data_IF_389050713900
#
_entry.id   IF_389050713900
#
_cell.length_a   1.000
_cell.length_b   1.000
_cell.length_c   1.000
_cell.angle_alpha   90.00
_cell.angle_beta   90.00
_cell.angle_gamma   90.00
#
_symmetry.space_group_name_H-M   'P 1'
#
loop_
_entity.id
_entity.type
_entity.pdbx_description
1 polymer ?
#
# COMPACT_ATOMS: atom_id res chain seq x y z
N UNK A 1 53.07 15.11 4.62
CA UNK A 1 52.95 13.97 4.32
C UNK A 1 51.58 13.17 5.31
N UNK A 2 51.80 13.48 6.59
CA UNK A 2 50.49 12.82 7.28
C UNK A 2 48.90 13.66 7.07
N UNK A 3 48.81 14.77 6.80
CA UNK A 3 47.57 15.46 6.29
C UNK A 3 47.09 15.14 4.90
N UNK A 4 47.76 14.41 3.77
CA UNK A 4 47.46 13.89 2.58
C UNK A 4 46.68 13.03 2.75
N UNK A 5 47.04 12.17 3.91
CA UNK A 5 46.24 10.81 3.69
C UNK A 5 44.85 10.92 4.13
N UNK A 6 44.90 11.74 5.33
CA UNK A 6 43.65 12.03 6.10
C UNK A 6 42.61 12.41 5.28
N UNK A 7 42.63 13.21 4.11
CA UNK A 7 42.00 13.43 3.00
C UNK A 7 41.34 12.37 2.02
N UNK A 8 42.30 11.88 1.59
CA UNK A 8 42.09 10.40 0.72
C UNK A 8 41.27 9.65 1.81
N UNK A 9 41.47 8.98 3.32
CA UNK A 9 40.52 7.82 3.97
C UNK A 9 39.11 9.23 3.86
N UNK A 10 38.67 10.25 4.32
CA UNK A 10 38.10 11.35 4.69
C UNK A 10 37.17 10.69 2.94
N UNK A 11 37.45 10.74 1.94
CA UNK A 11 37.17 10.91 0.58
C UNK A 11 36.62 9.34 0.55
N UNK A 12 37.38 8.38 0.52
CA UNK A 12 36.89 7.04 0.53
C UNK A 12 35.90 6.59 1.41
N UNK A 13 35.70 6.82 2.76
CA UNK A 13 34.32 6.77 4.00
C UNK A 13 33.07 7.65 2.96
N UNK A 14 33.30 8.77 2.67
CA UNK A 14 32.14 9.93 2.45
C UNK A 14 31.59 9.07 0.69
N UNK A 15 32.22 8.67 0.12
CA UNK A 15 32.10 7.74 -1.28
C UNK A 15 31.42 6.65 -0.86
N UNK A 16 32.02 5.74 0.27
CA UNK A 16 31.41 4.25 1.09
C UNK A 16 29.82 4.31 1.61
N UNK A 17 29.52 5.66 1.91
CA UNK A 17 28.55 6.11 3.09
C UNK A 17 27.63 6.63 1.57
N UNK A 18 27.89 7.34 0.43
CA UNK A 18 26.99 7.87 -0.61
C UNK A 18 26.52 6.46 -1.23
N UNK A 19 27.14 5.52 -1.58
CA UNK A 19 27.34 4.69 -2.24
C UNK A 19 26.28 3.57 -1.33
N UNK A 20 26.49 3.65 -0.23
CA UNK A 20 25.74 2.91 0.90
C UNK A 20 24.18 3.23 0.87
N UNK A 21 23.91 4.27 0.85
CA UNK A 21 22.51 5.24 0.89
C UNK A 21 22.19 5.71 -0.42
N UNK A 22 22.54 5.71 -1.80
CA UNK A 22 22.00 5.55 -2.92
C UNK A 22 21.46 3.76 -2.86
N UNK A 23 22.24 3.32 -2.39
CA UNK A 23 22.35 1.73 -2.35
C UNK A 23 20.61 1.65 -1.58
N UNK A 24 20.61 1.98 -0.44
CA UNK A 24 19.38 1.75 0.17
C UNK A 24 18.40 2.45 0.01
N UNK A 25 18.25 3.45 -0.66
CA UNK A 25 17.24 4.56 -1.37
C UNK A 25 16.52 4.02 -3.04
N UNK A 26 17.61 3.53 -3.58
CA UNK A 26 17.36 2.24 -5.06
C UNK A 26 17.04 1.18 -4.49
N UNK A 27 18.03 0.48 -3.99
CA UNK A 27 17.53 -0.93 -4.11
C UNK A 27 16.44 -1.43 -3.00
N UNK A 28 15.34 -0.75 -3.35
CA UNK A 28 14.19 -1.65 -3.00
C UNK A 28 13.59 -2.38 -4.17
N UNK A 29 14.01 -1.98 -4.95
CA UNK A 29 13.44 -2.42 -6.12
C UNK A 29 14.16 -3.88 -6.62
N UNK A 30 15.09 -4.79 -5.94
CA UNK A 30 16.02 -5.70 -6.34
C UNK A 30 15.84 -6.83 -5.67
N UNK A 31 15.65 -6.89 -4.71
CA UNK A 31 15.73 -7.41 -2.94
C UNK A 31 14.77 -8.16 -2.44
N UNK A 32 13.35 -7.65 -2.75
CA UNK A 32 12.62 -8.13 -2.07
C UNK A 32 12.28 -9.49 -2.97
N UNK A 33 12.27 -10.84 -2.10
CA UNK A 33 11.96 -12.31 -2.28
C UNK A 33 10.07 -12.30 -2.60
N UNK A 34 9.87 -13.11 -3.17
CA UNK A 34 8.28 -13.76 -3.15
C UNK A 34 7.80 -13.70 -1.83
N UNK A 35 6.54 -13.38 -1.09
CA UNK A 35 6.14 -13.26 -0.84
C UNK A 35 4.97 -14.21 -0.83
N UNK A 36 5.25 -15.40 -1.64
CA UNK A 36 3.60 -16.11 -1.97
C UNK A 36 3.84 -16.89 -1.19
N UNK A 37 2.54 -16.57 -0.03
CA UNK A 37 2.22 -17.63 1.03
C UNK A 37 0.76 -18.06 0.45
N UNK A 38 0.66 -19.32 0.07
CA UNK A 38 -0.78 -20.12 0.09
C UNK A 38 -0.95 -20.73 1.50
N UNK A 39 -1.49 -19.60 2.32
CA UNK A 39 -2.28 -20.06 3.67
C UNK A 39 -3.38 -20.41 3.12
N UNK A 40 -3.97 -21.99 3.28
CA UNK A 40 -4.99 -22.33 3.02
C UNK A 40 -6.38 -22.04 4.61
N UNK A 41 -6.69 -20.71 4.20
CA UNK A 41 -7.54 -20.54 5.72
C UNK A 41 -8.90 -21.63 5.54
N UNK A 42 -9.86 -22.04 6.59
CA UNK A 42 -10.60 -22.58 5.97
C UNK A 42 -12.01 -21.98 5.65
N UNK A 43 -12.45 -22.53 4.70
CA UNK A 43 -13.62 -21.74 4.07
C UNK A 43 -14.99 -20.88 4.31
N UNK A 44 -14.74 -19.99 4.01
CA UNK A 44 -16.41 -19.41 4.03
C UNK A 44 -16.51 -19.71 2.68
N UNK A 45 -17.48 -20.85 3.00
CA UNK A 45 -18.11 -21.42 1.44
C UNK A 45 -19.21 -20.28 -0.10
N UNK A 46 -18.45 -19.69 -0.82
CA UNK A 46 -18.59 -18.80 -2.03
C UNK A 46 -20.47 -19.56 -1.88
N UNK A 47 -21.03 -17.87 -2.18
CA UNK A 47 -22.62 -17.51 -2.14
C UNK A 47 -22.68 -18.62 -3.40
N UNK A 48 -23.81 -19.32 -3.41
CA UNK A 48 -24.08 -20.20 -4.91
C UNK A 48 -24.50 -19.20 -6.00
N UNK A 49 -23.43 -19.03 -6.79
CA UNK A 49 -23.21 -17.99 -8.28
C UNK A 49 -24.46 -18.73 -9.32
N UNK A 50 -24.53 -17.63 -9.97
CA UNK A 50 -25.83 -17.82 -11.50
C UNK A 50 -25.28 -18.38 -12.65
N UNK A 51 -23.58 -18.80 -12.22
CA UNK A 51 -23.45 -19.31 -13.78
C UNK A 51 -22.23 -17.79 -14.78
N UNK A 52 -22.63 -16.67 -13.97
CA UNK A 52 -21.88 -15.74 -14.61
C UNK A 52 -21.04 -14.86 -14.01
N UNK A 53 -19.79 -14.70 -14.57
CA UNK A 53 -18.92 -13.24 -13.97
C UNK A 53 -19.38 -12.12 -14.02
N UNK A 54 -19.63 -11.09 -13.51
CA UNK A 54 -19.71 -10.07 -13.68
C UNK A 54 -19.27 -8.95 -12.59
N UNK A 55 -18.40 -7.47 -12.52
CA UNK A 55 -17.34 -7.30 -11.62
C UNK A 55 -18.19 -5.41 -11.16
N UNK A 56 -17.77 -6.07 -10.14
CA UNK A 56 -18.20 -4.81 -9.22
C UNK A 56 -17.39 -4.36 -7.88
N UNK A 57 -17.50 -2.50 -7.97
CA UNK A 57 -16.83 -2.00 -7.39
C UNK A 57 -17.42 -0.95 -6.54
N UNK A 58 -16.30 -0.61 -5.39
CA UNK A 58 -16.85 0.84 -4.56
C UNK A 58 -15.25 0.96 -4.64
N UNK A 59 -15.49 2.52 -5.26
CA UNK A 59 -14.38 3.31 -5.16
C UNK A 59 -14.60 4.76 -4.73
N UNK A 60 -13.91 4.44 -2.94
CA UNK A 60 -13.97 5.89 -2.09
C UNK A 60 -12.99 6.72 -1.94
N UNK A 61 -13.09 8.19 -1.92
CA UNK A 61 -12.12 8.50 -1.34
C UNK A 61 -12.19 10.15 -0.70
N UNK A 62 -11.66 10.51 -0.01
CA UNK A 62 -11.46 12.05 0.35
C UNK A 62 -10.10 12.77 0.41
N UNK A 63 -10.97 13.95 -0.41
CA UNK A 63 -9.48 14.95 -1.11
C UNK A 63 -10.01 16.07 -0.08
N UNK A 64 -11.20 16.20 0.10
CA UNK A 64 -11.41 17.53 0.57
C UNK A 64 -12.45 17.14 2.35
N UNK A 65 -11.90 17.66 3.23
CA UNK A 65 -12.53 16.83 4.44
C UNK A 65 -13.84 17.74 5.03
N UNK A 66 -14.55 17.64 5.69
CA UNK A 66 -15.73 18.15 7.02
C UNK A 66 -14.83 19.59 7.62
N UNK A 67 -13.50 18.70 7.86
CA UNK A 67 -12.54 19.75 8.70
C UNK A 67 -11.49 20.37 7.39
N UNK A 68 -11.03 21.24 6.90
CA UNK A 68 -10.38 21.48 5.60
C UNK A 68 -8.63 21.59 6.36
N UNK A 69 -8.36 20.89 7.65
CA UNK A 69 -7.02 21.09 8.27
C UNK A 69 -7.14 19.51 8.11
N UNK A 70 -7.71 18.79 7.37
CA UNK A 70 -7.50 17.44 7.22
C UNK A 70 -7.69 17.44 5.39
N UNK A 71 -7.43 18.31 4.67
CA UNK A 71 -7.46 18.27 3.05
C UNK A 71 -6.25 18.13 2.42
N UNK A 72 -6.37 16.97 1.62
CA UNK A 72 -5.39 16.14 1.07
C UNK A 72 -4.93 17.49 -0.49
N UNK A 73 -3.09 17.46 -0.05
CA UNK A 73 -3.40 18.71 -1.56
C UNK A 73 -3.36 17.66 -2.97
N UNK A 74 -4.39 17.45 -3.53
CA UNK A 74 -4.67 16.67 -4.62
C UNK A 74 -5.70 17.07 -5.43
N UNK A 75 -5.50 16.95 -6.90
CA UNK A 75 -7.04 17.42 -7.76
C UNK A 75 -7.48 16.33 -7.76
N UNK A 76 -9.12 16.24 -8.20
CA UNK A 76 -9.89 15.70 -8.04
C UNK A 76 -9.70 14.51 -9.01
N UNK A 77 -8.99 15.19 -10.34
CA UNK A 77 -8.52 13.98 -11.42
C UNK A 77 -7.87 12.67 -11.33
N UNK A 78 -7.14 13.10 -10.18
CA UNK A 78 -6.31 11.86 -9.81
C UNK A 78 -6.59 10.35 -8.92
N UNK A 79 -7.85 11.08 -8.39
CA UNK A 79 -8.69 10.57 -7.27
C UNK A 79 -9.84 9.41 -8.44
N UNK A 80 -9.79 9.91 -9.59
CA UNK A 80 -10.49 9.19 -10.91
C UNK A 80 -10.04 8.35 -11.56
N UNK A 81 -8.82 8.30 -11.08
CA UNK A 81 -7.36 7.24 -12.75
C UNK A 81 -7.90 5.90 -12.52
N UNK A 82 -7.86 5.48 -10.97
CA UNK A 82 -8.78 4.07 -11.18
C UNK A 82 -10.06 3.77 -11.71
N UNK A 83 -11.00 4.62 -11.65
CA UNK A 83 -12.03 4.58 -12.26
C UNK A 83 -12.04 4.49 -13.38
N UNK A 84 -11.56 5.43 -13.89
CA UNK A 84 -11.51 5.60 -15.57
C UNK A 84 -10.56 4.64 -16.13
N UNK A 85 -9.84 3.77 -15.20
CA UNK A 85 -9.09 2.41 -16.08
C UNK A 85 -10.02 1.44 -15.93
N UNK A 86 -11.05 1.46 -14.93
CA UNK A 86 -12.06 0.11 -14.48
C UNK A 86 -13.41 0.41 -16.23
N UNK A 87 -13.41 1.33 -16.11
CA UNK A 87 -14.31 2.30 -17.35
C UNK A 87 -13.94 1.61 -18.46
N UNK A 88 -12.77 1.85 -18.88
CA UNK A 88 -12.43 1.72 -20.56
C UNK A 88 -12.59 0.19 -20.48
N UNK A 89 -12.15 -0.78 -19.69
CA UNK A 89 -12.25 -1.85 -19.73
C UNK A 89 -13.68 -2.72 -20.73
N UNK A 90 -13.43 -3.62 -21.30
CA UNK A 90 -15.36 -4.49 -21.86
C UNK A 90 -15.84 -5.12 -20.61
N UNK A 91 -15.05 -5.47 -19.43
CA UNK A 91 -15.62 -6.42 -18.97
C UNK A 91 -16.22 -5.84 -17.42
N UNK A 92 -16.02 -4.14 -17.30
CA UNK A 92 -16.67 -3.18 -16.18
C UNK A 92 -18.46 -2.50 -16.47
N UNK A 93 -18.61 -2.16 -15.72
CA UNK A 93 -19.99 -1.67 -16.42
C UNK A 93 -20.37 -0.94 -15.37
N UNK A 94 -20.41 0.29 -15.44
CA UNK A 94 -20.53 1.35 -14.73
C UNK A 94 -21.95 1.39 -13.74
N UNK A 95 -23.12 0.85 -14.22
CA UNK A 95 -23.95 0.56 -13.42
C UNK A 95 -23.70 -0.44 -11.87
N UNK A 96 -22.57 -1.42 -12.24
CA UNK A 96 -21.41 -1.79 -10.93
C UNK A 96 -20.79 -1.41 -10.44
N UNK A 97 -20.34 0.22 -10.51
CA UNK A 97 -19.28 0.54 -9.21
C UNK A 97 -20.10 1.97 -8.86
N UNK A 98 -19.90 2.13 -7.63
CA UNK A 98 -20.68 2.89 -6.91
C UNK A 98 -18.90 3.58 -6.33
N UNK A 99 -19.40 4.91 -6.69
CA UNK A 99 -18.22 5.82 -6.48
C UNK A 99 -18.57 6.74 -5.39
N UNK A 100 -17.58 6.71 -4.76
CA UNK A 100 -17.88 7.71 -3.51
C UNK A 100 -16.90 8.53 -2.91
N UNK A 101 -16.88 9.95 -3.74
CA UNK A 101 -16.26 10.94 -3.92
C UNK A 101 -16.78 12.18 -2.91
N UNK A 102 -15.90 13.13 -2.41
CA UNK A 102 -16.75 14.28 -1.86
C UNK A 102 -16.87 15.62 -2.70
N UNK A 103 -16.61 15.41 -4.11
CA UNK A 103 -16.94 16.50 -5.12
C UNK A 103 -18.26 16.34 -5.65
N UNK A 104 -19.09 16.89 -5.98
CA UNK A 104 -20.49 16.87 -6.31
C UNK A 104 -20.67 16.53 -8.14
N UNK A 105 -19.89 16.21 -8.30
CA UNK A 105 -19.09 16.36 -10.45
C UNK A 105 -19.64 14.81 -10.98
N UNK A 106 -19.33 13.52 -10.29
CA UNK A 106 -19.25 12.57 -10.97
C UNK A 106 -20.99 11.63 -10.08
N UNK A 107 -22.32 11.93 -9.84
CA UNK A 107 -23.09 11.16 -9.28
C UNK A 107 -24.37 10.38 -10.39
N UNK A 108 -24.08 9.53 -10.28
CA UNK A 108 -25.31 8.64 -10.80
C UNK A 108 -25.92 7.39 -10.75
N UNK A 109 -26.04 6.90 -9.39
CA UNK A 109 -26.53 5.93 -8.83
C UNK A 109 -27.70 6.47 -7.84
N UNK A 110 -28.96 5.49 -7.69
CA UNK A 110 -29.71 5.87 -7.34
C UNK A 110 -29.87 5.36 -5.34
N UNK A 111 -28.82 4.69 -5.31
CA UNK A 111 -29.19 4.86 -3.84
C UNK A 111 -28.02 5.38 -2.99
N UNK A 112 -27.43 6.18 -3.62
CA UNK A 112 -26.41 7.32 -2.93
C UNK A 112 -26.99 8.77 -2.98
N UNK A 113 -27.15 9.65 -2.06
CA UNK A 113 -26.84 10.38 -1.64
C UNK A 113 -25.79 11.45 -2.51
N UNK A 114 -25.94 12.08 -3.18
CA UNK A 114 -24.63 12.74 -3.92
C UNK A 114 -23.98 14.03 -2.82
N UNK A 115 -22.73 12.85 -2.93
CA UNK A 115 -21.66 13.75 -2.22
C UNK A 115 -21.38 13.06 -0.92
N UNK A 116 -19.60 12.89 -1.15
CA UNK A 116 -19.24 12.58 0.49
C UNK A 116 -18.51 11.05 0.95
N UNK A 117 -17.37 10.08 0.55
CA UNK A 117 -17.05 9.47 1.47
C UNK A 117 -17.11 9.08 2.81
N UNK A 118 -18.03 9.66 3.48
CA UNK A 118 -19.18 9.46 5.01
C UNK A 118 -18.66 7.90 5.50
N UNK A 119 -18.58 7.64 6.53
CA UNK A 119 -18.74 6.74 7.38
C UNK A 119 -19.50 5.76 7.12
N UNK A 120 -21.10 6.45 7.01
CA UNK A 120 -22.17 5.91 6.96
C UNK A 120 -22.15 5.39 5.65
N UNK A 121 -22.34 6.38 4.12
CA UNK A 121 -22.16 5.61 3.05
C UNK A 121 -20.60 4.77 2.78
N UNK A 122 -20.43 5.01 3.17
CA UNK A 122 -18.78 3.50 2.92
C UNK A 122 -19.68 2.00 3.70
N UNK A 123 -19.90 2.23 4.80
CA UNK A 123 -20.58 0.76 5.26
C UNK A 123 -21.87 0.66 4.72
N UNK A 124 -22.62 1.53 3.99
CA UNK A 124 -24.13 1.06 3.76
C UNK A 124 -23.82 0.73 2.05
N UNK A 125 -22.53 1.32 1.37
CA UNK A 125 -22.62 0.41 0.20
C UNK A 125 -21.51 -0.80 0.17
N UNK A 126 -20.61 -1.41 1.28
CA UNK A 126 -20.62 -2.21 1.70
C UNK A 126 -21.50 -3.67 2.11
N UNK A 127 -22.37 -2.95 2.81
CA UNK A 127 -23.44 -3.86 3.22
C UNK A 127 -24.45 -4.03 1.49
N UNK A 128 -24.63 -3.57 0.80
CA UNK A 128 -25.00 -3.63 -0.24
C UNK A 128 -24.95 -4.42 -1.45
N UNK A 129 -23.33 -4.41 -1.46
CA UNK A 129 -22.62 -5.27 -2.39
C UNK A 129 -22.66 -6.77 -1.74
N UNK A 130 -22.46 -6.92 -0.53
CA UNK A 130 -22.67 -8.19 0.12
C UNK A 130 -24.04 -8.77 -0.09
N UNK A 131 -25.23 -8.15 -0.13
CA UNK A 131 -26.02 -8.40 -1.20
C UNK A 131 -26.44 -8.98 -2.44
N UNK A 132 -25.56 -8.15 -3.16
CA UNK A 132 -25.80 -7.49 -4.73
C UNK A 132 -24.58 -8.81 -5.35
N UNK A 133 -23.39 -9.05 -4.95
CA UNK A 133 -22.28 -9.72 -5.16
C UNK A 133 -22.78 -11.66 -5.40
N UNK A 134 -22.25 -12.28 -6.37
CA UNK A 134 -22.31 -13.92 -5.50
C UNK A 134 -21.32 -14.25 -5.93
N UNK A 135 -21.46 -15.64 -6.14
CA UNK A 135 -20.06 -16.75 -5.75
C UNK A 135 -19.18 -16.44 -7.14
N UNK A 136 -19.70 -16.61 -8.12
CA UNK A 136 -18.93 -15.69 -9.84
C UNK A 136 -18.63 -14.83 -9.75
N UNK A 137 -18.90 -14.08 -9.54
CA UNK A 137 -18.20 -12.49 -9.25
C UNK A 137 -17.34 -12.05 -8.59
N UNK A 138 -16.39 -11.07 -9.42
CA UNK A 138 -15.58 -10.33 -8.84
C UNK A 138 -16.28 -9.07 -8.09
N UNK A 139 -14.94 -8.91 -7.17
CA UNK A 139 -15.64 -7.08 -6.13
C UNK A 139 -14.31 -6.82 -6.07
N UNK A 140 -14.29 -5.43 -6.20
CA UNK A 140 -13.09 -4.53 -6.07
C UNK A 140 -13.25 -3.28 -5.09
N UNK A 141 -12.65 -2.67 -3.32
CA UNK A 141 -12.72 -2.27 -3.06
C UNK A 141 -11.43 -1.39 -3.27
N UNK A 142 -11.65 0.22 -3.36
CA UNK A 142 -10.35 1.09 -2.91
C UNK A 142 -10.89 1.88 -2.32
N UNK A 143 -9.91 2.66 -1.17
CA UNK A 143 -9.86 3.83 -0.29
C UNK A 143 -8.91 4.89 -0.45
N UNK A 144 -9.31 5.94 -0.60
CA UNK A 144 -7.79 6.76 -1.17
C UNK A 144 -8.43 8.05 0.12
N UNK A 145 -7.25 8.08 1.09
CA UNK A 145 -8.08 9.25 1.81
C UNK A 145 -6.75 9.31 2.89
N UNK A 146 -7.04 9.59 4.29
CA UNK A 146 -6.17 9.46 5.44
C UNK A 146 -6.30 8.18 5.99
N UNK A 147 -5.43 7.84 6.63
CA UNK A 147 -5.73 6.22 7.62
C UNK A 147 -4.73 7.00 9.17
N UNK A 148 -5.23 6.49 9.88
CA UNK A 148 -4.95 6.78 11.56
C UNK A 148 -4.52 5.36 12.33
N UNK A 149 -4.34 5.48 13.51
CA UNK A 149 -4.92 4.45 14.41
C UNK A 149 -5.49 5.50 15.76
N UNK A 150 -6.10 4.17 16.35
CA UNK A 150 -7.07 4.49 17.28
C UNK A 150 -6.90 3.49 18.55
N UNK A 151 -7.00 3.80 19.90
CA UNK A 151 -6.69 3.21 21.12
C UNK A 151 -7.99 1.48 20.85
N UNK A 152 -6.78 0.61 20.81
CA UNK A 152 -7.51 -0.56 20.95
C UNK A 152 -8.42 -0.79 21.87
N UNK A 153 -9.53 -1.72 22.05
CA UNK A 153 -10.95 -1.30 22.63
C UNK A 153 -11.13 -2.93 23.29
N UNK A 154 -10.87 -3.36 22.20
CA UNK A 154 -10.95 -5.47 22.64
C UNK A 154 -9.59 -6.19 22.71
N UNK A 155 -8.35 -5.98 22.58
CA UNK A 155 -7.58 -6.10 23.09
C UNK A 155 -7.17 -7.42 21.89
N UNK A 156 -7.30 -7.63 20.30
CA UNK A 156 -6.96 -7.76 19.63
C UNK A 156 -5.84 -8.02 18.81
N UNK A 157 -5.22 -6.51 19.42
CA UNK A 157 -4.00 -5.90 18.43
C UNK A 157 -2.74 -6.75 19.28
N UNK A 158 -2.96 -6.61 20.51
CA UNK A 158 -1.88 -7.53 21.49
C UNK A 158 -1.94 -8.98 20.89
N UNK A 159 -0.22 -8.92 20.24
CA UNK A 159 0.37 -9.93 19.80
C UNK A 159 2.02 -10.38 21.19
N UNK A 160 2.15 -11.05 20.91
CA UNK A 160 3.08 -11.89 21.75
C UNK A 160 4.70 -11.81 21.70
N UNK A 161 4.58 -10.78 20.55
CA UNK A 161 5.94 -10.22 20.03
C UNK A 161 5.97 -8.79 20.08
N UNK A 162 5.00 -8.15 20.29
CA UNK A 162 4.97 -6.71 20.02
C UNK A 162 3.19 -6.52 21.22
N UNK A 163 3.81 -7.18 22.49
CA UNK A 163 3.00 -7.36 23.80
C UNK A 163 2.31 -5.55 24.29
N UNK A 164 3.03 -4.38 23.51
CA UNK A 164 2.47 -2.97 23.75
C UNK A 164 1.68 -2.60 22.59
N UNK A 165 0.96 -3.12 21.84
CA UNK A 165 0.67 -2.81 21.12
C UNK A 165 -0.80 -2.50 21.32
N UNK A 166 -1.27 -1.35 21.04
CA UNK A 166 -3.06 -0.95 21.86
C UNK A 166 -3.61 -0.27 20.78
N UNK A 167 -3.26 -0.61 19.33
CA UNK A 167 -3.60 0.66 18.60
C UNK A 167 -4.44 0.19 17.36
N UNK A 168 -5.38 -0.05 17.10
CA UNK A 168 -6.38 -0.36 15.52
C UNK A 168 -5.76 0.29 14.88
N UNK A 169 -5.80 0.20 13.52
CA UNK A 169 -5.86 0.82 12.43
C UNK A 169 -6.98 1.13 11.70
N UNK A 170 -7.01 2.50 10.94
CA UNK A 170 -8.04 2.83 10.78
C UNK A 170 -8.24 3.32 9.24
N UNK A 171 -9.36 3.38 8.31
CA UNK A 171 -9.23 4.71 7.40
C UNK A 171 -10.22 5.98 7.89
N UNK A 172 -9.63 6.95 7.02
CA UNK A 172 -10.82 8.29 7.89
C UNK A 172 -11.77 9.12 7.18
N UNK A 173 -13.06 8.50 7.19
CA UNK A 173 -13.64 9.12 6.15
C UNK A 173 -14.04 10.82 5.88
N UNK A 174 -14.80 10.99 5.42
CA UNK A 174 -14.97 12.88 4.74
C UNK A 174 -15.28 13.38 5.95
N UNK A 175 -16.30 12.54 7.20
CA UNK A 175 -17.03 13.22 8.40
C UNK A 175 -16.01 12.52 9.71
N UNK A 176 -14.58 12.46 9.44
CA UNK A 176 -14.29 12.36 10.70
C UNK A 176 -14.11 13.80 11.76
N UNK A 177 -14.04 13.87 13.06
CA UNK A 177 -14.03 14.75 14.19
C UNK A 177 -13.30 14.57 14.76
N UNK A 178 -12.26 15.12 15.65
CA UNK A 178 -11.41 15.21 16.69
C UNK A 178 -12.09 16.26 18.06
N UNK A 179 -12.61 15.58 19.01
CA UNK A 179 -13.69 15.82 19.79
C UNK A 179 -12.50 16.79 20.69
N UNK A 180 -13.41 17.35 21.68
CA UNK A 180 -12.14 18.77 22.90
C UNK A 180 -11.30 17.62 23.56
N UNK A 181 -11.54 16.78 23.62
CA UNK A 181 -10.03 15.58 24.57
C UNK A 181 -8.86 15.05 23.79
N UNK A 182 -9.32 15.53 22.49
CA UNK A 182 -8.05 14.99 21.17
C UNK A 182 -8.75 13.51 20.57
N UNK A 183 -9.86 12.16 21.31
CA UNK A 183 -10.14 11.63 20.31
C UNK A 183 -11.02 11.54 18.88
N UNK A 184 -10.51 11.00 18.12
CA UNK A 184 -10.67 10.56 17.06
C UNK A 184 -12.24 9.90 16.87
N UNK A 185 -12.66 10.74 16.01
CA UNK A 185 -14.32 9.70 15.95
C UNK A 185 -14.59 9.67 14.05
N UNK A 186 -16.19 9.08 14.24
CA UNK A 186 -16.37 8.39 12.43
C UNK A 186 -15.60 7.88 11.68
N UNK A 187 -14.27 7.06 12.21
CA UNK A 187 -13.54 6.35 11.55
C UNK A 187 -14.16 4.85 11.24
N UNK A 188 -13.28 4.23 10.50
CA UNK A 188 -13.98 3.02 10.17
C UNK A 188 -12.72 1.92 10.85
N UNK A 189 -13.08 1.02 11.64
CA UNK A 189 -11.62 -0.23 12.27
C UNK A 189 -11.32 -0.97 11.29
N UNK A 190 -10.48 -1.64 10.68
CA UNK A 190 -9.96 -2.83 10.37
C UNK A 190 -11.27 -3.78 10.47
N UNK A 191 -11.26 -4.46 11.84
CA UNK A 191 -12.23 -5.18 12.52
C UNK A 191 -13.18 -5.22 11.42
N UNK A 192 -14.07 -4.04 12.18
CA UNK A 192 -15.50 -3.25 10.94
C UNK A 192 -14.85 -3.68 9.21
N UNK A 193 -14.09 -3.47 8.66
CA UNK A 193 -13.53 -3.90 7.33
C UNK A 193 -13.80 -5.12 7.18
N UNK A 194 -13.16 -5.56 7.99
CA UNK A 194 -12.69 -7.38 7.28
C UNK A 194 -14.19 -8.19 7.57
N UNK A 195 -14.44 -7.66 8.82
CA UNK A 195 -16.55 -8.30 8.91
C UNK A 195 -17.28 -7.81 7.44
N UNK A 196 -17.05 -6.80 7.04
CA UNK A 196 -18.08 -6.21 5.68
C UNK A 196 -17.60 -6.79 4.45
N UNK A 197 -16.09 -7.27 4.61
CA UNK A 197 -15.17 -7.86 3.24
C UNK A 197 -15.71 -9.37 3.57
N UNK A 198 -15.85 -9.84 4.69
CA UNK A 198 -16.26 -11.16 4.93
C UNK A 198 -17.84 -11.80 4.55
N UNK A 199 -18.24 -10.80 4.52
CA UNK A 199 -19.70 -10.61 4.78
C UNK A 199 -20.46 -10.68 2.57
N UNK A 200 -19.02 -10.14 1.88
CA UNK A 200 -19.14 -10.41 0.39
C UNK A 200 -18.74 -11.91 0.08
N UNK A 201 -19.18 -12.47 -0.07
CA UNK A 201 -19.42 -14.18 -0.35
C UNK A 201 -18.96 -14.15 -1.90
N UNK A 202 -18.04 -14.00 -2.93
CA UNK A 202 -17.96 -13.54 -4.19
C UNK A 202 -16.31 -14.42 -4.55
N UNK A 203 -16.21 -14.99 -6.19
CA UNK A 203 -15.08 -15.56 -6.44
C UNK A 203 -13.62 -15.10 -6.00
N UNK A 204 -13.47 -13.94 -5.96
CA UNK A 204 -11.96 -12.84 -5.48
C UNK A 204 -12.49 -11.55 -5.05
N UNK A 205 -11.67 -10.89 -4.22
CA UNK A 205 -12.06 -9.39 -3.93
C UNK A 205 -10.31 -9.16 -4.06
N UNK A 206 -10.27 -7.82 -4.41
CA UNK A 206 -8.94 -6.88 -4.58
C UNK A 206 -9.36 -5.75 -3.71
N UNK A 207 -8.92 -5.45 -2.87
CA UNK A 207 -8.87 -4.34 -1.98
C UNK A 207 -7.76 -3.44 -2.25
N UNK A 208 -7.52 -2.29 -2.42
CA UNK A 208 -6.83 -0.97 -2.16
C UNK A 208 -6.49 -0.04 -1.40
N UNK A 209 -5.59 -0.21 -0.72
CA UNK A 209 -5.94 0.65 1.01
C UNK A 209 -4.65 1.91 0.46
N UNK A 210 -4.77 2.94 -0.01
CA UNK A 210 -3.94 4.30 -0.09
C UNK A 210 -4.11 5.21 1.36
N UNK A 211 -3.41 4.70 2.14
CA UNK A 211 -3.55 5.81 3.41
C UNK A 211 -1.97 5.65 4.08
N UNK A 212 -2.34 6.28 5.14
CA UNK A 212 -1.53 6.34 6.09
C UNK A 212 -1.62 4.88 6.94
N UNK A 213 -0.56 4.73 7.43
CA UNK A 213 -0.64 3.15 8.38
C UNK A 213 -1.36 1.80 7.63
N UNK A 214 -1.25 2.08 6.70
CA UNK A 214 -2.63 1.17 5.93
C UNK A 214 -1.89 -0.41 6.11
N UNK A 215 -0.28 -0.67 6.28
CA UNK A 215 0.04 -2.26 6.36
C UNK A 215 -0.41 -2.56 7.79
N UNK A 216 -1.31 -2.06 8.99
CA UNK A 216 -1.41 -2.20 9.94
C UNK A 216 -2.80 -2.86 9.84
N UNK A 217 -3.54 -2.34 8.60
CA UNK A 217 -5.05 -2.58 8.29
C UNK A 217 -4.77 -4.31 7.50
N UNK A 218 -3.43 -4.63 7.96
CA UNK A 218 -3.88 -6.42 6.95
C UNK A 218 -2.34 -7.21 7.64
N UNK A 219 -2.37 -6.39 8.60
CA UNK A 219 -0.53 -7.74 9.57
C UNK A 219 -1.55 -8.26 10.35
N UNK A 220 -2.05 -9.55 9.81
CA UNK A 220 -2.29 -10.74 10.73
C UNK A 220 -1.03 -10.89 11.50
N UNK A 221 -1.32 -11.63 12.50
CA UNK A 221 -0.07 -12.44 13.80
C UNK A 221 0.80 -13.34 12.97
N UNK A 222 1.86 -12.37 12.58
CA UNK A 222 2.86 -13.25 11.52
C UNK A 222 3.11 -14.37 11.78
N UNK A 223 2.53 -15.33 12.51
CA UNK A 223 2.77 -16.34 13.01
C UNK A 223 1.69 -17.73 11.61
N UNK A 224 0.79 -17.61 11.32
CA UNK A 224 0.83 -17.98 10.26
C UNK A 224 1.65 -18.10 8.87
N UNK A 225 2.97 -17.41 9.19
CA UNK A 225 4.31 -17.25 8.98
C UNK A 225 5.19 -18.14 8.48
N UNK A 226 5.09 -19.53 9.76
CA UNK A 226 6.22 -20.20 10.01
C UNK A 226 6.86 -20.85 8.88
N UNK A 227 7.98 -20.90 8.10
CA UNK A 227 8.80 -21.71 7.57
C UNK A 227 9.02 -22.58 8.77
N UNK A 228 8.95 -23.58 7.99
CA UNK A 228 9.62 -24.86 9.31
C UNK A 228 10.89 -24.95 9.29
N UNK A 229 11.62 -24.25 9.99
CA UNK A 229 13.33 -24.24 10.76
C UNK A 229 12.88 -25.33 11.48
N UNK A 230 12.63 -26.50 10.99
CA UNK A 230 12.60 -27.46 12.35
C UNK A 230 14.01 -28.20 11.90
N UNK A 231 15.38 -28.19 12.90
CA UNK A 231 16.47 -28.25 12.99
C UNK A 231 16.07 -30.11 12.48
N UNK A 232 15.46 -30.09 11.37
CA UNK A 232 15.65 -31.48 11.45
C UNK A 232 17.42 -32.65 11.66
N UNK A 233 17.49 -33.41 12.59
CA UNK A 233 18.40 -34.04 13.06
C UNK A 233 18.90 -34.99 11.47
N UNK A 234 20.15 -35.11 11.53
CA UNK A 234 20.71 -36.04 10.44
C UNK A 234 19.87 -37.41 10.17
N UNK A 235 18.98 -37.67 10.75
CA UNK A 235 18.07 -39.05 10.21
C UNK A 235 16.95 -38.64 10.05
N UNK A 236 16.23 -37.49 9.67
CA UNK A 236 14.96 -37.18 9.43
C UNK A 236 13.91 -37.04 10.60
N UNK A 237 14.39 -37.08 12.17
CA UNK A 237 13.53 -37.51 12.68
C UNK A 237 13.36 -36.13 13.50
N UNK A 238 11.98 -35.69 13.97
CA UNK A 238 12.07 -34.46 14.86
C UNK A 238 11.72 -34.71 16.31
N UNK A 239 12.48 -34.37 16.93
CA UNK A 239 12.10 -34.47 18.89
C UNK A 239 10.61 -34.54 18.65
N UNK A 240 10.25 -35.57 19.31
CA UNK A 240 9.01 -35.32 19.99
C UNK A 240 8.33 -34.11 21.03
N UNK A 241 9.44 -33.85 21.94
CA UNK A 241 8.90 -32.90 22.75
C UNK A 241 9.07 -31.56 22.09
N UNK A 242 9.91 -31.40 20.97
CA UNK A 242 9.84 -30.02 20.25
C UNK A 242 8.92 -30.21 19.56
N UNK A 243 8.37 -31.37 19.10
CA UNK A 243 7.02 -31.29 18.10
C UNK A 243 5.44 -31.39 18.99
N UNK A 244 5.49 -31.59 19.65
CA UNK A 244 4.51 -31.57 21.29
C UNK A 244 4.63 -30.00 21.46
N UNK A 245 5.79 -29.59 22.10
CA UNK A 245 5.59 -28.08 22.16
C UNK A 245 5.14 -27.16 21.10
N UNK A 246 5.64 -26.92 19.68
CA UNK A 246 4.85 -26.48 18.79
C UNK A 246 3.61 -26.79 18.48
N UNK A 247 3.14 -27.79 18.74
CA UNK A 247 1.86 -28.64 18.33
C UNK A 247 0.71 -27.30 19.73
N UNK A 248 1.44 -27.26 20.65
CA UNK A 248 1.01 -26.91 22.10
C UNK A 248 0.74 -25.62 21.55
N UNK A 249 1.79 -24.66 21.46
CA UNK A 249 2.01 -23.50 20.93
C UNK A 249 1.32 -22.79 19.90
N UNK A 250 1.31 -23.77 18.74
CA UNK A 250 0.18 -23.86 17.66
C UNK A 250 -1.04 -23.60 18.03
N UNK A 251 -1.46 -24.73 19.16
CA UNK A 251 -3.13 -24.50 19.53
C UNK A 251 -3.42 -23.63 20.27
N UNK A 252 -2.24 -22.79 21.15
CA UNK A 252 -2.74 -21.50 21.82
C UNK A 252 -2.93 -20.46 21.13
N UNK A 253 -1.80 -20.26 19.83
CA UNK A 253 -2.24 -19.43 18.88
C UNK A 253 -3.75 -19.44 18.05
N UNK A 254 -3.69 -20.89 17.42
CA UNK A 254 -4.89 -20.86 16.83
C UNK A 254 -6.07 -20.85 17.57
N UNK A 255 -5.75 -20.70 19.15
CA UNK A 255 -7.19 -20.04 19.96
C UNK A 255 -6.98 -18.79 20.29
N UNK A 256 -6.06 -18.22 19.62
CA UNK A 256 -6.10 -16.70 20.16
C UNK A 256 -6.40 -15.95 18.58
N UNK A 257 -6.83 -16.71 17.76
CA UNK A 257 -7.97 -16.36 17.00
C UNK A 257 -8.27 -15.28 16.53
N UNK A 258 -8.01 -13.98 17.10
CA UNK A 258 -8.57 -12.59 17.57
C UNK A 258 -8.14 -11.79 16.31
N UNK A 259 -7.09 -11.75 16.03
CA UNK A 259 -6.44 -10.64 15.28
C UNK A 259 -7.49 -10.43 13.71
N UNK A 260 -8.38 -9.56 13.72
CA UNK A 260 -9.01 -8.90 12.54
C UNK A 260 -8.64 -8.20 11.84
N UNK A 261 -7.71 -8.52 11.56
CA UNK A 261 -6.87 -7.93 9.64
C UNK A 261 -7.82 -8.05 8.76
N UNK A 262 -7.93 -6.74 7.75
CA UNK A 262 -8.46 -7.70 6.37
C UNK A 262 -7.90 -8.61 5.50
N UNK A 263 -7.03 -9.53 6.05
CA UNK A 263 -6.31 -10.26 4.92
C UNK A 263 -7.05 -11.58 5.15
N UNK A 264 -7.54 -12.39 3.93
CA UNK A 264 -8.13 -13.43 4.11
C UNK A 264 -8.27 -14.05 2.60
N UNK A 265 -8.54 -15.18 2.34
CA UNK A 265 -8.11 -16.53 1.72
C UNK A 265 -9.17 -15.71 0.48
N UNK A 266 -8.74 -15.80 -0.67
CA UNK A 266 -9.67 -15.40 -1.88
C UNK A 266 -9.75 -13.90 -2.14
N UNK A 267 -8.96 -13.11 -0.76
CA UNK A 267 -8.28 -11.36 -1.18
C UNK A 267 -6.91 -11.52 -1.46
N UNK A 268 -7.02 -10.38 -2.67
CA UNK A 268 -5.49 -9.81 -2.79
C UNK A 268 -5.95 -8.54 -2.49
N UNK A 269 -4.77 -7.95 -1.13
CA UNK A 269 -4.93 -6.49 -0.61
C UNK A 269 -3.55 -5.73 -0.61
N UNK A 270 -3.98 -4.53 -1.18
CA UNK A 270 -2.56 -4.02 -1.81
C UNK A 270 -2.79 -2.66 -1.04
N UNK A 271 -1.64 -2.50 -0.15
CA UNK A 271 -1.22 -1.38 1.20
C UNK A 271 -0.52 -0.32 0.61
N UNK A 272 -0.41 0.74 0.50
CA UNK A 272 0.63 1.82 0.34
C UNK A 272 1.92 1.86 1.27
N UNK A 273 1.85 1.98 2.27
CA UNK A 273 2.45 2.01 3.84
C UNK A 273 2.86 0.41 4.53
N UNK A 274 4.01 0.49 5.28
CA UNK A 274 4.26 -0.39 6.32
C UNK A 274 3.09 0.14 7.66
N UNK A 275 3.03 -0.93 8.67
CA UNK A 275 1.78 -0.53 9.70
C UNK A 275 2.13 0.61 10.26
N UNK A 276 3.55 0.86 10.53
CA UNK A 276 4.05 1.73 11.25
C UNK A 276 4.45 3.00 10.82
N UNK A 277 4.10 3.19 9.05
CA UNK A 277 4.78 4.20 8.19
C UNK A 277 3.79 5.29 8.09
N UNK A 278 3.71 6.51 7.17
CA UNK A 278 3.04 7.11 6.64
C UNK A 278 3.15 7.31 5.18
N UNK A 279 2.28 7.65 4.91
CA UNK A 279 2.33 7.51 3.03
C UNK A 279 2.29 9.59 2.63
N UNK A 280 2.86 9.34 1.33
CA UNK A 280 3.26 10.19 0.52
C UNK A 280 2.29 10.14 -0.51
N UNK A 281 1.47 11.85 -0.91
CA UNK A 281 0.88 11.87 -2.08
C UNK A 281 1.53 13.00 -3.30
N UNK A 282 1.59 13.17 -4.06
CA UNK A 282 2.06 13.69 -4.87
C UNK A 282 1.32 14.88 -5.75
N UNK A 283 1.27 16.03 -5.97
CA UNK A 283 -0.05 16.97 -6.88
C UNK A 283 0.32 16.46 -8.37
N UNK A 284 0.65 15.92 -8.53
CA UNK A 284 0.57 15.39 -10.20
C UNK A 284 0.41 14.25 -10.09
N UNK A 285 0.66 13.19 -9.03
CA UNK A 285 0.56 11.57 -9.45
C UNK A 285 -0.98 11.39 -8.60
N UNK A 286 -0.67 11.95 -7.83
CA UNK A 286 -1.57 11.70 -6.45
C UNK A 286 -1.04 10.83 -5.17
N UNK A 287 -2.19 10.10 -4.83
CA UNK A 287 -1.51 8.47 -4.23
C UNK A 287 -0.73 7.66 -5.25
N UNK A 288 0.54 7.18 -4.51
CA UNK A 288 1.17 6.85 -5.84
C UNK A 288 0.90 5.08 -6.07
N UNK A 289 0.19 3.99 -5.13
CA UNK A 289 0.11 3.01 -5.00
C UNK A 289 -1.34 2.98 -5.94
N UNK A 290 -2.37 3.97 -5.72
CA UNK A 290 -3.68 3.74 -6.54
C UNK A 290 -3.19 4.17 -7.94
N UNK A 291 -2.41 5.49 -8.30
CA UNK A 291 -2.77 5.49 -9.88
C UNK A 291 -0.98 4.83 -10.61
N UNK A 292 -0.41 4.14 -9.48
CA UNK A 292 0.17 2.85 -10.19
C UNK A 292 -0.96 1.81 -10.47
N UNK A 293 -1.69 1.50 -9.61
CA UNK A 293 -2.66 0.56 -10.40
C UNK A 293 -3.13 0.60 -10.96
N UNK A 294 -4.05 1.59 -11.48
CA UNK A 294 -4.73 2.42 -12.18
C UNK A 294 -3.69 2.64 -13.40
N UNK A 295 -2.87 2.94 -13.65
CA UNK A 295 -1.72 2.48 -14.45
C UNK A 295 -1.53 1.52 -15.49
N UNK A 296 -0.99 0.58 -14.21
CA UNK A 296 -1.03 -1.15 -14.21
C UNK A 296 -2.15 -1.84 -15.35
N UNK A 297 -3.37 -1.38 -15.04
CA UNK A 297 -5.18 -1.82 -15.42
C UNK A 297 -4.87 -1.45 -16.42
N UNK A 298 -4.33 0.59 -17.03
CA UNK A 298 -4.30 0.65 -18.19
C UNK A 298 -4.15 0.44 -19.31
N UNK A 299 -4.61 0.49 -20.45
CA UNK A 299 -3.96 0.00 -21.78
C UNK A 299 -4.70 -1.41 -22.46
N UNK A 300 -5.95 -1.28 -22.83
CA UNK A 300 -6.35 -2.36 -23.33
C UNK A 300 -6.02 -3.34 -24.57
N UNK A 301 -5.28 -4.05 -24.96
CA UNK A 301 -4.75 -4.42 -26.17
C UNK A 301 -4.37 -5.75 -26.14
N UNK A 302 -4.51 -7.07 -26.56
CA UNK A 302 -3.47 -8.22 -26.15
C UNK A 302 -2.04 -8.26 -26.72
N UNK A 303 -1.21 -8.41 -26.03
CA UNK A 303 -0.21 -8.37 -26.15
C UNK A 303 1.01 -7.57 -25.59
N UNK A 304 -0.11 -6.41 -24.93
CA UNK A 304 0.56 -5.57 -23.88
C UNK A 304 1.62 -6.64 -22.86
N UNK A 305 2.67 -5.74 -22.27
CA UNK A 305 3.66 -6.05 -21.36
C UNK A 305 3.10 -6.31 -20.46
N UNK A 306 1.64 -6.07 -19.93
CA UNK A 306 1.11 -5.84 -18.81
C UNK A 306 0.83 -7.18 -18.57
N UNK A 307 -0.25 -8.00 -19.85
CA UNK A 307 -0.62 -9.43 -19.83
C UNK A 307 0.83 -10.51 -19.80
N UNK A 308 1.16 -10.85 -18.82
CA UNK A 308 2.45 -11.44 -18.94
C UNK A 308 2.34 -13.16 -19.32
N UNK A 309 1.44 -13.28 -18.71
CA UNK A 309 1.10 -15.34 -19.14
C UNK A 309 -0.05 -15.08 -20.37
N UNK A 310 -0.32 -14.04 -20.96
CA UNK A 310 -0.85 -13.66 -21.88
C UNK A 310 -2.48 -14.82 -22.25
N UNK A 311 -3.13 -14.72 -21.34
CA UNK A 311 -4.57 -15.30 -20.82
C UNK A 311 -5.77 -14.38 -21.47
N UNK A 312 -5.00 -13.16 -21.97
CA UNK A 312 -6.02 -12.26 -22.42
C UNK A 312 -6.87 -11.22 -21.30
N UNK A 313 -6.09 -11.48 -19.98
CA UNK A 313 -6.51 -10.20 -18.74
C UNK A 313 -5.42 -9.14 -18.38
N UNK A 314 -5.61 -8.95 -17.46
CA UNK A 314 -4.55 -8.00 -16.56
C UNK A 314 -4.99 -8.52 -15.15
N UNK A 315 -4.37 -9.56 -14.81
CA UNK A 315 -5.02 -9.65 -13.09
C UNK A 315 -3.96 -8.34 -12.12
N UNK A 316 -4.55 -8.60 -10.59
CA UNK A 316 -3.82 -7.36 -9.71
C UNK A 316 -2.61 -7.68 -9.86
N UNK A 317 -2.30 -9.14 -9.58
CA UNK A 317 -0.47 -9.34 -9.46
C UNK A 317 0.68 -8.87 -10.49
N UNK A 318 -0.19 -8.81 -11.70
CA UNK A 318 0.35 -8.66 -12.92
C UNK A 318 0.38 -6.72 -13.64
N UNK A 319 -0.90 -5.88 -12.86
CA UNK A 319 -0.80 -4.83 -12.82
C UNK A 319 0.28 -4.14 -11.76
N UNK A 320 0.18 -5.05 -10.10
CA UNK A 320 0.93 -4.64 -9.15
C UNK A 320 2.07 -4.60 -9.88
N UNK A 321 2.54 -6.02 -9.97
CA UNK A 321 4.40 -5.92 -10.56
C UNK A 321 4.78 -5.10 -12.08
N UNK A 322 3.81 -4.52 -12.36
CA UNK A 322 4.01 -3.21 -13.18
C UNK A 322 4.05 -1.90 -13.13
N UNK A 323 3.40 -1.80 -11.69
CA UNK A 323 3.50 -0.75 -11.62
C UNK A 323 4.37 -0.48 -10.45
N UNK A 324 5.07 -1.56 -9.46
CA UNK A 324 5.72 -0.96 -8.59
C UNK A 324 6.94 -0.51 -9.12
N UNK A 325 7.77 -0.79 -9.99
CA UNK A 325 8.77 -0.12 -10.05
C UNK A 325 8.91 1.39 -10.31
N UNK A 326 7.48 1.85 -11.23
CA UNK A 326 7.03 3.30 -11.74
C UNK A 326 7.20 4.32 -9.91
N UNK A 327 6.35 3.26 -9.26
CA UNK A 327 5.92 3.75 -7.89
C UNK A 327 7.26 4.40 -7.59
N UNK A 328 8.10 3.29 -7.33
CA UNK A 328 9.06 3.92 -6.94
C UNK A 328 10.35 4.52 -7.54
N UNK A 329 10.01 4.53 -8.62
CA UNK A 329 10.72 5.73 -9.85
C UNK A 329 10.41 7.50 -9.60
N UNK A 330 8.78 7.29 -9.16
CA UNK A 330 7.86 8.25 -8.75
C UNK A 330 8.49 8.93 -7.66
N UNK A 331 8.49 7.99 -6.63
CA UNK A 331 8.55 8.71 -5.29
C UNK A 331 10.26 8.75 -5.14
N UNK A 332 11.55 8.07 -5.94
CA UNK A 332 12.83 8.75 -6.02
C UNK A 332 12.94 9.68 -6.86
N UNK A 333 11.97 10.31 -8.00
CA UNK A 333 12.44 11.85 -9.06
C UNK A 333 12.71 12.77 -8.06
N UNK A 334 11.91 12.61 -6.97
CA UNK A 334 12.50 14.16 -6.26
C UNK A 334 13.75 13.79 -5.69
N UNK A 335 14.04 12.63 -5.46
CA UNK A 335 15.91 12.92 -4.96
C UNK A 335 16.46 12.67 -6.13
N UNK A 336 16.28 12.53 -7.16
CA UNK A 336 17.10 12.72 -8.11
C UNK A 336 17.45 14.21 -8.93
N UNK A 337 15.93 14.48 -8.42
CA UNK A 337 16.19 16.26 -8.93
C UNK A 337 16.90 17.36 -8.31
N UNK A 338 16.84 17.01 -7.26
CA UNK A 338 17.17 17.50 -6.00
C UNK A 338 18.92 17.42 -6.10
N UNK A 339 19.49 16.22 -6.28
CA UNK A 339 20.51 16.09 -6.63
C UNK A 339 21.15 16.65 -8.12
N UNK A 340 20.58 16.75 -9.27
CA UNK A 340 20.95 17.72 -10.85
C UNK A 340 20.90 18.90 -9.93
N UNK A 341 19.96 19.67 -9.13
CA UNK A 341 20.21 20.77 -8.17
C UNK A 341 21.44 21.37 -7.82
N UNK A 342 22.17 20.12 -6.86
CA UNK A 342 23.30 20.29 -5.82
C UNK A 342 24.43 20.27 -6.89
N UNK A 343 24.29 19.00 -8.33
CA UNK A 343 25.29 19.45 -9.49
C UNK A 343 25.52 20.89 -10.25
N UNK A 344 24.50 21.21 -10.55
CA UNK A 344 24.25 22.52 -11.00
C UNK A 344 24.63 23.40 -10.42
N UNK A 345 24.41 23.70 -8.99
CA UNK A 345 24.54 25.22 -7.97
C UNK A 345 26.09 24.62 -7.79
N UNK A 346 27.05 23.34 -8.25
CA UNK A 346 28.43 23.63 -8.03
C UNK A 346 29.09 24.07 -9.39
N UNK A 347 28.58 23.81 -10.51
CA UNK A 347 28.60 24.65 -11.72
C UNK A 347 28.97 25.93 -11.21
N UNK A 348 27.63 26.61 -10.78
CA UNK A 348 27.65 28.34 -10.13
C UNK A 348 28.46 28.96 -9.44
N UNK A 349 28.57 28.04 -8.46
CA UNK A 349 29.30 28.79 -7.53
C UNK A 349 30.75 28.98 -7.28
N UNK A 350 30.62 30.60 -7.08
CA UNK A 350 31.69 31.50 -7.78
C UNK A 350 33.71 30.67 -7.53
N UNK A 351 34.12 31.21 -8.67
CA UNK A 351 35.49 30.59 -8.74
C UNK A 351 36.27 31.08 -7.74
N UNK A 352 36.61 30.19 -6.78
CA UNK A 352 37.86 30.40 -5.68
C UNK A 352 39.23 29.92 -6.45
N UNK A 353 39.65 30.78 -6.77
CA UNK A 353 40.98 30.46 -6.89
C UNK A 353 41.92 28.81 -6.75
N UNK A 354 42.32 28.78 -7.44
CA UNK A 354 43.38 27.09 -7.15
C UNK A 354 41.76 26.04 -6.96
N UNK A 355 40.71 25.59 -7.46
CA UNK A 355 39.75 24.14 -8.02
C UNK A 355 40.15 24.17 -9.01
N UNK A 356 40.25 22.80 -9.27
CA UNK A 356 39.81 22.15 -10.45
C UNK A 356 38.34 21.55 -10.52
N UNK A 357 37.80 21.86 -11.64
CA UNK A 357 36.53 21.36 -12.33
C UNK A 357 35.85 19.90 -11.25
N UNK A 358 36.99 18.60 -11.52
CA UNK A 358 36.56 18.11 -11.02
C UNK A 358 36.68 17.92 -9.24
N UNK A 359 37.50 18.16 -8.64
CA UNK A 359 37.27 18.56 -7.12
C UNK A 359 36.30 19.31 -7.03
N UNK A 360 35.88 20.72 -7.59
CA UNK A 360 34.41 21.12 -7.35
C UNK A 360 33.34 20.15 -7.22
N UNK A 361 32.99 19.18 -8.24
CA UNK A 361 32.29 18.25 -8.82
C UNK A 361 31.89 17.58 -7.39
N UNK A 362 33.26 17.08 -7.16
CA UNK A 362 33.10 16.01 -5.74
C UNK A 362 32.98 16.54 -4.54
N UNK A 363 33.58 17.85 -4.45
CA UNK A 363 33.14 18.86 -3.14
C UNK A 363 31.74 19.14 -2.96
N UNK A 364 31.40 19.75 -4.57
CA UNK A 364 29.49 19.33 -4.27
C UNK A 364 29.03 18.31 -3.99
N UNK A 365 29.11 16.84 -5.01
CA UNK A 365 28.61 15.44 -4.77
C UNK A 365 28.49 15.66 -2.85
N UNK A 366 29.18 16.15 -2.62
CA UNK A 366 29.94 15.35 -0.80
C UNK A 366 28.99 16.46 -0.37
N UNK A 367 29.06 18.04 -0.47
CA UNK A 367 28.07 18.44 0.55
C UNK A 367 26.99 18.25 0.65
N UNK A 368 26.06 18.30 -0.98
CA UNK A 368 25.05 17.73 -1.09
C UNK A 368 24.15 16.98 -0.82
N UNK A 369 25.19 15.64 -0.66
CA UNK A 369 24.74 14.52 -0.15
C UNK A 369 24.79 14.75 1.06
N UNK A 370 25.57 15.34 2.12
CA UNK A 370 25.21 15.62 3.32
C UNK A 370 24.29 16.52 3.82
N UNK A 371 23.99 17.58 3.25
CA UNK A 371 22.66 18.61 3.19
C UNK A 371 21.41 17.99 3.30
N UNK A 372 21.49 16.85 1.99
CA UNK A 372 20.17 16.36 1.50
C UNK A 372 20.08 14.65 3.11
N UNK A 373 21.11 14.57 3.77
CA UNK A 373 21.11 13.48 4.46
C UNK A 373 20.24 13.93 5.36
N UNK A 374 20.94 15.29 5.68
CA UNK A 374 20.78 16.22 7.26
C UNK A 374 18.90 16.68 6.73
N UNK A 375 19.01 16.71 5.68
CA UNK A 375 17.33 17.66 5.37
C UNK A 375 16.46 15.75 5.52
N UNK A 376 16.32 14.70 5.08
CA UNK A 376 15.80 13.65 5.06
C UNK A 376 15.33 12.93 6.34
N UNK A 377 16.84 13.02 7.30
CA UNK A 377 16.74 13.35 8.84
C UNK A 377 15.74 13.53 9.10
N UNK A 378 16.00 15.06 9.16
CA UNK A 378 15.06 16.04 9.47
C UNK A 378 13.50 15.78 9.44
N UNK A 379 13.06 15.76 7.87
CA UNK A 379 11.77 15.20 7.42
C UNK A 379 11.38 14.43 7.96
N UNK A 380 12.17 12.89 8.43
CA UNK A 380 11.67 12.09 9.20
C UNK A 380 11.42 12.27 10.93
N UNK A 381 12.28 12.96 10.61
CA UNK A 381 12.04 13.46 12.60
C UNK A 381 10.61 14.27 12.87
N UNK A 382 10.38 15.39 11.35
CA UNK A 382 9.19 16.18 11.75
C UNK A 382 7.91 14.80 11.40
N UNK A 383 8.50 14.21 10.54
CA UNK A 383 7.06 13.14 10.19
C UNK A 383 7.04 12.38 12.03
N UNK A 384 7.89 11.66 12.47
CA UNK A 384 7.76 11.09 13.78
C UNK A 384 7.15 12.22 15.15
N UNK A 385 8.10 13.10 15.00
CA UNK A 385 7.28 14.24 15.72
C UNK A 385 5.73 14.73 15.87
N UNK A 386 5.71 15.06 14.95
CA UNK A 386 4.39 15.58 14.29
C UNK A 386 2.90 14.52 13.53
N UNK A 387 3.25 13.22 13.27
CA UNK A 387 2.73 12.53 12.98
C UNK A 387 3.02 11.06 13.64
N UNK A 388 3.39 10.95 14.80
CA UNK A 388 4.00 9.38 15.44
C UNK A 388 4.83 8.28 14.29
N UNK A 389 4.68 8.33 13.52
CA UNK A 389 5.10 7.59 12.76
C UNK A 389 6.10 7.88 11.55
N UNK A 390 7.41 6.94 10.90
CA UNK A 390 7.97 7.32 10.22
C UNK A 390 7.38 7.10 8.70
N UNK A 391 8.36 8.36 7.78
CA UNK A 391 7.83 8.71 7.09
C UNK A 391 8.27 7.74 5.27
N UNK A 392 7.31 6.25 5.02
CA UNK A 392 7.79 5.20 3.91
C UNK A 392 6.46 5.00 3.37
N UNK A 393 6.55 5.48 2.30
CA UNK A 393 5.45 4.66 1.24
C UNK A 393 6.41 3.54 0.62
N UNK A 394 5.50 2.46 0.86
CA UNK A 394 6.30 1.07 0.14
C UNK A 394 5.07 0.20 0.15
N UNK A 395 4.53 0.48 -1.23
CA UNK A 395 3.38 0.04 -1.66
C UNK A 395 4.05 -1.95 -1.91
N UNK A 396 3.24 -2.33 -1.04
CA UNK A 396 3.26 -3.90 -1.00
C UNK A 396 1.64 -4.57 -1.18
N UNK A 397 1.83 -5.64 -1.37
CA UNK A 397 0.97 -6.29 -1.66
C UNK A 397 0.85 -8.06 -1.38
N UNK A 398 -0.31 -7.82 -0.34
CA UNK A 398 -0.61 -9.67 0.62
C UNK A 398 -1.48 -10.59 -0.36
N UNK A 399 -1.13 -11.37 -0.82
CA UNK A 399 -2.19 -12.54 -2.03
C UNK A 399 -2.60 -13.52 -1.48
N UNK A 400 -4.08 -13.34 -0.82
CA UNK A 400 -4.44 -14.87 -0.54
C UNK A 400 -5.32 -15.57 -1.52
N UNK A 401 -5.50 -15.00 -2.88
CA UNK A 401 -6.37 -15.75 -3.91
C UNK A 401 -5.56 -16.92 -4.39
N UNK A 402 -6.49 -18.42 -4.87
CA UNK A 402 -5.74 -18.87 -5.43
C UNK A 402 -5.46 -18.49 -7.33
N UNK A 403 -4.20 -18.37 -7.60
CA UNK A 403 -3.57 -17.86 -8.59
C UNK A 403 -3.79 -16.59 -8.88
N UNK A 404 -3.85 -15.65 -10.23
CA UNK A 404 -3.97 -14.71 -10.63
C UNK A 404 -5.05 -14.16 -10.57
N UNK A 405 -5.68 -13.06 -9.65
CA UNK A 405 -7.06 -12.13 -10.03
C UNK A 405 -7.49 -11.25 -10.68
N UNK A 406 -8.06 -12.35 -11.94
CA UNK A 406 -8.43 -11.65 -13.50
C UNK A 406 -8.90 -10.17 -12.81
N UNK A 407 -8.82 -8.84 -13.42
CA UNK A 407 -9.63 -7.73 -12.89
C UNK A 407 -9.81 -7.00 -14.33
N UNK A 408 -8.70 -6.86 -15.55
CA UNK A 408 -9.27 -6.33 -16.86
C UNK A 408 -9.26 -7.01 -17.78
N UNK A 409 -10.08 -7.62 -18.43
CA UNK A 409 -10.14 -8.37 -19.97
C UNK A 409 -9.92 -6.69 -21.25
N UNK A 410 -8.94 -8.11 -21.75
CA UNK A 410 -8.17 -7.47 -22.64
C UNK A 410 -9.18 -7.50 -24.33
N UNK A 411 -9.49 -6.20 -24.77
CA UNK A 411 -9.74 -6.55 -26.42
C UNK A 411 -8.74 -7.30 -27.21
N UNK A 412 -9.59 -7.85 -27.96
CA UNK A 412 -8.46 -8.41 -29.16
C UNK A 412 -8.30 -6.96 -29.94
N UNK A 413 -7.15 -7.31 -30.54
CA UNK A 413 -6.44 -6.49 -31.40
C UNK A 413 -7.82 -6.52 -33.16
N UNK A 414 -8.66 -5.82 -33.03
CA UNK A 414 -9.23 -5.68 -34.36
C UNK A 414 -8.28 -6.05 -35.34
N UNK A 415 -8.18 -7.11 -36.45
CA UNK A 415 -7.42 -7.62 -36.80
C UNK A 415 -7.37 -6.58 -38.41
#
# INVERSE_FOLDING_TARGET
>A
MKAHKNVKLRKVVVIGLVCIFTGTVFLPSVGSARILQNIIVENSYPKSGDGKTEYYAIIAGCIKYKDPVNDIPIGWAQQRFLLWSLLAAPNWKRKNIIVLFNDKTDVFHPLLTVGGATRENILRALDYMAKKVDGDDIFLFAWQGHGSSVEDDDGDEMRWWKPWDRWDEVICPYDIYVDENGKLHNYIRDDELEEKFDNILCKGQCIILECCLSGGLIEKSAKNQFTLDVDVNKDGIIDPEEASKFSRDLGDDLNSSHSKDIYSFGRVVLVDTLGETISRVTPFFGGPLTTGMAMGLLGQWRGSKKDRNHDGFISAEEAFRWARPKIYAVISAMWFSLWLYFIAASYFYKETENQTVANRLVGAIVNGTIYFFLEYVFIQLLYKIRGGAWGATIPHMIDGYPGELNIIELRSRRM
#
